data_IF_898207833364
#
_entry.id   IF_898207833364
#
_cell.length_a   1.000
_cell.length_b   1.000
_cell.length_c   1.000
_cell.angle_alpha   90.00
_cell.angle_beta   90.00
_cell.angle_gamma   90.00
#
_symmetry.space_group_name_H-M   'P 1'
#
loop_
_entity.id
_entity.type
_entity.pdbx_description
1 polymer ?
#
# COMPACT_ATOMS: atom_id res chain seq x y z
N UNK A 1 6.86 -0.33 -25.09
CA UNK A 1 6.73 1.26 -23.95
C UNK A 1 5.62 1.61 -22.96
N UNK A 2 6.06 1.73 -21.66
CA UNK A 2 4.91 2.00 -20.72
C UNK A 2 3.54 2.54 -21.24
N UNK A 3 3.71 3.39 -22.32
CA UNK A 3 3.18 5.09 -22.54
C UNK A 3 1.69 4.61 -21.84
N UNK A 4 0.95 3.50 -21.54
CA UNK A 4 -0.24 3.34 -21.28
C UNK A 4 -0.32 3.24 -19.76
N UNK A 5 0.45 3.29 -18.84
CA UNK A 5 0.71 3.49 -17.44
C UNK A 5 0.65 4.75 -17.30
N UNK A 6 -1.02 5.01 -16.62
CA UNK A 6 -1.01 6.48 -15.91
C UNK A 6 -0.22 7.34 -14.76
N UNK A 7 -0.55 6.72 -14.15
CA UNK A 7 0.55 7.34 -12.59
C UNK A 7 0.62 5.40 -11.96
N UNK A 8 1.82 5.60 -10.82
CA UNK A 8 1.82 4.69 -9.89
C UNK A 8 0.94 4.55 -8.67
N UNK A 9 0.82 3.82 -7.98
CA UNK A 9 -0.25 4.02 -6.46
C UNK A 9 0.05 4.94 -5.38
N UNK A 10 1.34 5.35 -5.22
CA UNK A 10 2.19 6.29 -4.37
C UNK A 10 1.31 7.43 -4.97
N UNK A 11 1.63 7.90 -6.30
CA UNK A 11 1.48 8.95 -6.93
C UNK A 11 -0.03 9.65 -6.89
N UNK A 12 -1.13 8.90 -6.53
CA UNK A 12 -2.38 8.72 -6.53
C UNK A 12 -2.63 9.21 -4.90
N UNK A 13 -1.93 8.27 -4.34
CA UNK A 13 -2.37 8.35 -2.67
C UNK A 13 -1.38 10.01 -2.26
N UNK A 14 -0.43 10.31 -2.51
CA UNK A 14 -0.07 12.02 -2.47
C UNK A 14 -0.45 12.61 -3.40
N UNK A 15 -1.49 12.69 -3.97
CA UNK A 15 -1.88 13.94 -4.60
C UNK A 15 -1.35 14.36 -5.89
N UNK A 16 -0.04 13.63 -6.45
CA UNK A 16 0.32 14.23 -7.53
C UNK A 16 0.02 13.65 -8.63
N UNK A 17 -1.00 12.45 -8.72
CA UNK A 17 -1.85 12.06 -9.70
C UNK A 17 -3.76 11.97 -9.40
N UNK A 18 -3.99 12.77 -9.55
CA UNK A 18 -5.87 12.62 -9.50
C UNK A 18 -6.34 11.23 -9.50
N UNK A 19 -5.71 10.32 -10.04
CA UNK A 19 -6.41 9.17 -10.18
C UNK A 19 -7.65 8.89 -11.39
N UNK A 20 -8.82 8.58 -10.52
CA UNK A 20 -9.93 8.59 -11.57
C UNK A 20 -10.47 9.45 -11.54
N UNK A 21 -10.83 10.16 -12.64
CA UNK A 21 -11.26 11.64 -12.97
C UNK A 21 -12.90 11.88 -13.36
N UNK A 22 -13.71 10.56 -13.89
CA UNK A 22 -15.16 10.97 -14.13
C UNK A 22 -15.77 9.46 -13.36
N UNK A 23 -16.88 9.31 -13.61
CA UNK A 23 -17.88 8.18 -13.82
C UNK A 23 -17.56 7.43 -14.64
N UNK A 24 -17.32 8.02 -15.60
CA UNK A 24 -17.55 7.35 -17.33
C UNK A 24 -16.05 6.50 -17.23
N UNK A 25 -15.32 7.06 -17.00
CA UNK A 25 -13.75 6.26 -16.98
C UNK A 25 -13.94 4.43 -16.81
N UNK A 26 -13.28 4.19 -17.63
CA UNK A 26 -12.50 2.51 -16.79
C UNK A 26 -11.40 2.46 -16.75
N UNK A 27 -11.44 1.75 -15.28
CA UNK A 27 -9.64 2.07 -14.43
C UNK A 27 -9.30 0.58 -14.08
N UNK A 28 -8.35 0.54 -14.34
CA UNK A 28 -7.33 -0.65 -14.56
C UNK A 28 -6.27 -0.67 -12.78
N UNK A 29 -6.50 -0.79 -11.89
CA UNK A 29 -5.19 -0.87 -10.95
C UNK A 29 -4.97 -2.36 -11.27
N UNK A 30 -3.28 -2.69 -11.37
CA UNK A 30 -2.92 -3.86 -11.41
C UNK A 30 -1.21 -3.82 -10.60
N UNK A 31 -2.11 -4.64 -8.90
CA UNK A 31 -0.56 -4.66 -8.50
C UNK A 31 0.30 -5.93 -8.95
N UNK A 32 1.76 -5.87 -8.38
CA UNK A 32 2.33 -7.05 -8.50
C UNK A 32 2.76 -7.73 -7.10
N UNK A 33 2.19 -7.37 -6.13
CA UNK A 33 2.74 -6.92 -4.87
C UNK A 33 4.31 -6.53 -4.39
N UNK A 34 4.09 -5.71 -3.18
CA UNK A 34 5.02 -4.96 -3.16
C UNK A 34 5.95 -5.58 -1.51
N UNK A 35 7.33 -5.87 -1.58
CA UNK A 35 7.70 -6.52 -0.16
C UNK A 35 7.51 -5.01 0.88
N UNK A 36 7.34 -3.64 0.27
CA UNK A 36 7.41 -2.54 1.45
C UNK A 36 6.44 -2.65 2.14
N UNK A 37 5.23 -2.87 1.32
CA UNK A 37 3.59 -3.17 1.87
C UNK A 37 3.32 -4.47 3.13
N UNK A 38 4.21 -5.52 2.82
CA UNK A 38 4.07 -6.19 4.05
C UNK A 38 5.02 -6.00 5.08
N UNK A 39 6.55 -5.24 4.96
CA UNK A 39 7.08 -4.74 6.09
C UNK A 39 6.66 -3.56 6.70
N UNK A 40 5.62 -2.50 5.98
CA UNK A 40 5.19 -1.48 6.60
C UNK A 40 3.60 -1.98 7.60
N UNK A 41 2.80 -3.24 6.78
CA UNK A 41 1.90 -3.93 7.70
C UNK A 41 2.65 -4.50 8.81
N UNK A 42 3.44 -5.18 8.66
CA UNK A 42 4.00 -5.71 10.00
C UNK A 42 4.60 -4.90 10.96
N UNK A 43 5.20 -3.90 10.84
CA UNK A 43 5.64 -2.98 11.55
C UNK A 43 4.51 -2.22 12.61
N UNK A 44 3.16 -1.96 11.87
CA UNK A 44 1.98 -1.57 12.32
C UNK A 44 1.35 -2.33 13.41
N UNK A 45 1.51 -3.54 13.00
CA UNK A 45 0.59 -4.90 13.88
C UNK A 45 1.56 -5.18 15.08
N UNK A 46 3.07 -4.89 14.57
CA UNK A 46 3.90 -5.61 15.73
C UNK A 46 3.94 -4.17 16.89
N UNK A 47 3.49 -3.03 16.55
CA UNK A 47 4.01 -2.05 16.98
C UNK A 47 2.40 -2.05 17.96
N UNK A 48 1.36 -1.90 17.40
CA UNK A 48 0.28 -2.46 17.60
C UNK A 48 0.28 -3.24 19.03
N UNK A 49 0.72 -4.77 18.62
CA UNK A 49 0.64 -5.17 19.54
C UNK A 49 1.31 -5.57 21.08
N UNK A 50 2.07 -4.64 21.35
CA UNK A 50 3.10 -4.33 22.03
C UNK A 50 2.08 -2.87 23.33
N UNK A 51 1.70 -2.27 22.39
CA UNK A 51 0.67 -1.01 22.83
C UNK A 51 -0.42 -1.96 23.87
N UNK A 52 -1.16 -3.13 22.94
CA UNK A 52 -2.38 -3.63 23.38
C UNK A 52 -1.49 -5.17 24.53
N UNK A 53 -0.97 -5.29 24.61
CA UNK A 53 -0.54 -6.40 25.76
C UNK A 53 -0.45 -7.43 24.75
N UNK A 54 -0.47 -7.75 23.65
CA UNK A 54 -0.74 -9.53 22.79
C UNK A 54 0.20 -9.44 22.34
N UNK A 55 0.23 -10.91 21.96
CA UNK A 55 1.58 -11.61 21.92
C UNK A 55 2.59 -12.35 22.82
N UNK A 56 3.78 -12.99 22.27
CA UNK A 56 4.24 -13.58 23.14
C UNK A 56 5.69 -13.35 22.53
N UNK A 57 6.74 -12.97 24.05
CA UNK A 57 8.30 -12.24 23.65
C UNK A 57 8.48 -14.02 23.34
N UNK A 58 9.51 -14.49 22.25
CA UNK A 58 10.56 -15.44 22.56
C UNK A 58 11.69 -15.16 22.48
N UNK A 59 12.49 -16.02 22.70
CA UNK A 59 14.21 -15.97 22.79
C UNK A 59 14.15 -16.44 21.76
N UNK A 60 15.73 -15.85 21.09
CA UNK A 60 16.54 -16.40 19.94
C UNK A 60 17.47 -17.32 20.46
#
# INVERSE_FOLDING_TARGET
KPDHIRAELGQVIIGEDPGRRSAGELTLFKSLGLAVEDVAAAAFVAQRARETGVGQTVTL
#
